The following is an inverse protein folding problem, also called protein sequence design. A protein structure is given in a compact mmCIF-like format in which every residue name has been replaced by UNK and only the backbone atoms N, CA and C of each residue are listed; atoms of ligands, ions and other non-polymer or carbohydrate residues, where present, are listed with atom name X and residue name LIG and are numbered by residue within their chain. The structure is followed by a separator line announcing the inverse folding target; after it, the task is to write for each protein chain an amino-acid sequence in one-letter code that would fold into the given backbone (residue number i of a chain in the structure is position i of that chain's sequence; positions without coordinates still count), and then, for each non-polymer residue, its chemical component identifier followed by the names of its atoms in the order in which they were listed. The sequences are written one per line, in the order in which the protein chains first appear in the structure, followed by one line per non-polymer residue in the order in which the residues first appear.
data_IF_975258723911
#
_entry.id   IF_975258723911
#
_cell.length_a   1.000
_cell.length_b   1.000
_cell.length_c   1.000
_cell.angle_alpha   90.00
_cell.angle_beta   90.00
_cell.angle_gamma   90.00
#
_symmetry.space_group_name_H-M   'P 1'
#
loop_
_entity.id
_entity.type
_entity.pdbx_description
1 polymer ?
#
# COMPACT_ATOMS: atom_id res chain seq x y z
N UNK A 1 7.30 -2.67 -21.06
CA UNK A 1 6.82 -1.75 -20.19
C UNK A 1 5.56 -2.35 -20.11
N UNK A 2 5.36 -1.84 -18.95
CA UNK A 2 4.02 -2.08 -17.93
C UNK A 2 3.68 -1.03 -17.68
N UNK A 3 2.01 -1.36 -17.73
CA UNK A 3 0.98 -0.51 -17.25
C UNK A 3 0.15 -0.64 -16.24
N UNK A 4 0.09 0.47 -15.32
CA UNK A 4 -1.02 -0.38 -14.21
C UNK A 4 -1.98 0.83 -13.83
N UNK A 5 -3.25 0.37 -13.66
CA UNK A 5 -4.18 1.18 -13.13
C UNK A 5 -4.14 1.44 -11.62
N UNK A 6 -4.19 2.50 -11.13
CA UNK A 6 -4.51 2.62 -9.29
C UNK A 6 -5.62 2.80 -9.12
N UNK A 7 -5.99 2.31 -7.96
CA UNK A 7 -7.48 2.36 -6.91
C UNK A 7 -7.53 3.69 -6.86
N UNK A 8 -8.79 3.99 -6.31
CA UNK A 8 -9.45 5.31 -5.53
C UNK A 8 -8.61 5.75 -4.37
N UNK A 9 -8.39 7.06 -4.44
CA UNK A 9 -7.57 7.46 -3.45
C UNK A 9 -6.03 7.58 -3.51
N UNK A 10 -5.51 7.02 -4.50
CA UNK A 10 -3.97 6.80 -5.16
C UNK A 10 -3.78 8.47 -5.82
N UNK A 11 -2.99 8.84 -5.47
CA UNK A 11 -2.61 10.04 -6.18
C UNK A 11 -2.63 10.46 -7.91
N UNK A 12 -2.43 9.66 -8.51
CA UNK A 12 -2.48 9.53 -9.66
C UNK A 12 -3.05 8.03 -10.44
N UNK A 13 -3.88 8.09 -11.18
CA UNK A 13 -4.76 7.20 -11.77
C UNK A 13 -3.83 5.74 -12.30
N UNK A 14 -2.99 6.32 -13.15
CA UNK A 14 -2.29 5.27 -13.97
C UNK A 14 -0.96 5.73 -14.07
N UNK A 15 0.20 4.68 -13.65
CA UNK A 15 1.57 4.48 -13.90
C UNK A 15 2.19 3.60 -15.33
N UNK A 16 2.87 3.73 -15.67
CA UNK A 16 3.66 2.83 -16.85
C UNK A 16 5.15 3.08 -15.89
N UNK A 17 5.30 1.85 -15.90
CA UNK A 17 6.85 0.96 -15.48
C UNK A 17 7.82 0.65 -16.38
N UNK A 18 8.77 1.08 -16.65
CA UNK A 18 10.05 0.86 -17.43
C UNK A 18 10.70 -0.50 -16.58
N UNK A 19 10.74 -1.85 -17.15
CA UNK A 19 11.66 -3.24 -16.32
C UNK A 19 12.96 -3.09 -17.48
N UNK A 20 14.06 -3.05 -16.25
CA UNK A 20 15.39 -3.02 -17.21
C UNK A 20 15.61 -4.57 -16.81
N UNK A 21 17.12 -4.76 -17.24
CA UNK A 21 17.16 -6.37 -17.07
C UNK A 21 17.13 -7.20 -17.78
N UNK A 22 16.64 -7.12 -18.80
CA UNK A 22 16.16 -8.24 -19.15
C UNK A 22 14.93 -9.29 -19.36
N UNK A 23 14.19 -8.93 -18.15
CA UNK A 23 13.39 -9.29 -17.72
C UNK A 23 11.92 -8.82 -18.32
N UNK A 24 11.20 -9.60 -18.96
CA UNK A 24 9.65 -9.54 -19.53
C UNK A 24 8.81 -8.88 -18.72
N UNK A 25 8.37 -7.99 -19.12
CA UNK A 25 7.57 -7.21 -18.44
C UNK A 25 6.06 -7.40 -17.87
N UNK A 26 5.60 -8.60 -18.54
CA UNK A 26 4.56 -9.72 -18.24
C UNK A 26 4.90 -10.75 -17.16
N UNK A 27 6.23 -11.32 -17.01
CA UNK A 27 6.65 -11.78 -15.37
C UNK A 27 6.06 -10.72 -14.05
N UNK A 28 6.78 -9.93 -14.58
CA UNK A 28 6.62 -8.66 -13.24
C UNK A 28 4.81 -8.53 -13.22
N UNK A 29 4.32 -7.87 -13.81
CA UNK A 29 3.06 -7.61 -13.99
C UNK A 29 2.25 -8.91 -13.62
N UNK A 30 2.27 -10.48 -13.83
CA UNK A 30 1.60 -11.62 -12.75
C UNK A 30 2.47 -11.23 -11.34
N UNK A 31 3.45 -10.80 -10.99
CA UNK A 31 3.67 -10.92 -9.68
C UNK A 31 3.27 -10.01 -9.03
N UNK A 32 2.87 -8.61 -9.54
CA UNK A 32 1.87 -7.85 -9.02
C UNK A 32 0.71 -8.23 -9.01
N UNK A 33 0.13 -9.00 -9.79
CA UNK A 33 -1.21 -9.52 -9.46
C UNK A 33 -1.51 -10.31 -8.56
N UNK A 34 -0.35 -11.53 -8.28
CA UNK A 34 -0.01 -12.30 -7.59
C UNK A 34 -0.30 -10.70 -6.10
N UNK A 35 0.52 -10.28 -5.68
CA UNK A 35 0.38 -9.44 -4.09
C UNK A 35 -1.14 -8.96 -4.17
N UNK A 36 -1.70 -8.37 -5.39
CA UNK A 36 -3.33 -7.32 -5.20
C UNK A 36 -4.19 -8.63 -4.75
N UNK A 37 -3.87 -10.33 -5.35
CA UNK A 37 -4.61 -11.44 -4.50
C UNK A 37 -4.11 -11.57 -3.52
N UNK A 38 -3.19 -10.98 -2.64
CA UNK A 38 -2.62 -11.68 -1.47
C UNK A 38 -1.69 -13.18 -1.43
N UNK A 39 -1.47 -13.63 -2.89
CA UNK A 39 -1.01 -15.06 -2.57
C UNK A 39 0.62 -14.97 -2.48
N UNK A 40 0.92 -13.46 -2.38
CA UNK A 40 2.61 -13.73 -2.03
C UNK A 40 2.64 -13.58 -0.24
N UNK A 41 1.58 -13.19 0.33
CA UNK A 41 1.39 -13.12 1.97
C UNK A 41 0.73 -14.49 2.23
N UNK A 42 -0.02 -14.93 1.25
CA UNK A 42 -0.50 -16.37 1.76
C UNK A 42 0.66 -17.59 1.97
N UNK A 43 1.08 -17.00 0.76
CA UNK A 43 2.43 -18.33 0.24
C UNK A 43 3.76 -17.95 1.15
N UNK A 44 3.92 -16.71 2.27
CA UNK A 44 4.94 -16.42 3.10
C UNK A 44 4.51 -17.45 4.20
N UNK A 45 5.97 -17.72 4.25
CA UNK A 45 6.20 -18.97 5.86
C UNK A 45 7.05 -18.06 6.58
N UNK A 46 7.21 -16.91 6.99
CA UNK A 46 7.37 -16.05 8.02
C UNK A 46 5.86 -15.61 8.61
N UNK A 47 5.52 -15.79 9.92
CA UNK A 47 4.12 -15.48 10.39
C UNK A 47 4.70 -13.49 10.49
N UNK A 48 3.13 -12.99 10.10
CA UNK A 48 3.26 -11.38 10.31
C UNK A 48 2.84 -11.47 11.52
N UNK A 49 3.84 -10.11 11.97
CA UNK A 49 4.25 -9.78 13.21
C UNK A 49 2.58 -9.10 14.14
N UNK A 50 2.72 -9.85 15.06
CA UNK A 50 1.58 -9.79 16.12
C UNK A 50 1.21 -8.05 16.19
N UNK A 51 2.08 -7.57 16.65
CA UNK A 51 2.13 -6.34 17.22
C UNK A 51 1.52 -4.84 16.46
N UNK A 52 2.36 -5.68 15.25
CA UNK A 52 2.26 -4.54 14.06
C UNK A 52 0.68 -4.59 13.41
N UNK A 53 0.25 -6.10 13.41
CA UNK A 53 -1.30 -6.34 13.29
C UNK A 53 -2.22 -5.53 13.90
N UNK A 54 -2.01 -5.49 15.11
CA UNK A 54 -2.64 -5.00 16.60
C UNK A 54 -2.77 -3.24 16.38
N UNK A 55 -1.61 -2.79 15.65
CA UNK A 55 -1.46 -1.01 15.45
C UNK A 55 -1.99 -1.25 14.40
N UNK A 56 -2.04 -1.36 13.42
CA UNK A 56 -2.77 -1.09 12.02
C UNK A 56 -3.94 -1.21 12.25
N UNK A 57 -4.93 -2.62 13.24
CA UNK A 57 -6.09 -2.46 13.28
C UNK A 57 -6.36 -1.51 14.81
N UNK A 58 -5.29 -0.85 15.53
CA UNK A 58 -5.70 0.43 16.16
C UNK A 58 -5.39 1.60 15.82
N UNK A 59 -5.87 1.92 14.53
CA UNK A 59 -4.29 2.85 13.99
C UNK A 59 -6.01 3.86 13.35
N UNK A 60 -5.76 5.33 13.70
CA UNK A 60 -7.02 5.60 13.63
C UNK A 60 -7.41 6.07 11.91
N UNK A 61 -8.85 6.18 11.99
CA UNK A 61 -9.46 5.90 10.33
C UNK A 61 -9.52 7.44 10.05
N UNK A 62 -9.44 7.85 10.67
CA UNK A 62 -10.16 9.53 10.69
C UNK A 62 -9.04 10.37 11.38
N UNK A 63 -8.81 11.57 10.52
CA UNK A 63 -8.09 12.54 11.07
C UNK A 63 -8.10 13.32 12.31
N UNK A 64 -7.46 13.42 13.51
CA UNK A 64 -8.30 13.73 14.65
C UNK A 64 -8.17 15.41 14.26
N UNK A 65 -7.15 15.74 13.68
CA UNK A 65 -7.50 17.44 13.43
C UNK A 65 -8.35 17.96 12.54
N UNK A 66 -8.71 17.39 11.98
CA UNK A 66 -10.05 17.79 10.84
C UNK A 66 -11.14 17.13 10.40
N UNK A 67 -10.84 15.72 10.86
CA UNK A 67 -12.17 14.63 10.61
C UNK A 67 -12.54 13.62 9.36
N UNK A 68 -11.44 14.10 8.51
CA UNK A 68 -11.07 13.58 7.09
C UNK A 68 -10.95 12.36 7.00
N UNK A 69 -11.10 11.49 6.37
CA UNK A 69 -10.63 9.53 6.49
C UNK A 69 -9.38 9.70 5.95
N UNK A 70 -8.63 9.28 7.05
CA UNK A 70 -6.90 8.80 6.33
C UNK A 70 -6.88 7.45 5.14
N UNK A 71 -6.13 7.35 4.54
CA UNK A 71 -5.65 6.60 3.55
C UNK A 71 -5.28 5.43 4.10
N UNK A 72 -5.43 4.64 4.16
CA UNK A 72 -4.61 2.81 4.36
C UNK A 72 -3.39 2.60 4.34
N UNK A 73 -3.19 2.24 5.98
CA UNK A 73 -1.94 1.82 6.05
C UNK A 73 -1.30 0.44 5.42
N UNK A 74 0.05 0.22 4.59
CA UNK A 74 0.57 -0.38 4.35
C UNK A 74 1.70 -1.30 5.14
N UNK A 75 1.51 -2.62 5.32
CA UNK A 75 2.58 -3.14 6.62
C UNK A 75 4.04 -2.40 6.64
N UNK A 76 4.61 -2.42 7.84
CA UNK A 76 5.73 -1.10 7.65
C UNK A 76 5.38 0.29 7.78
N UNK A 77 4.35 1.09 7.46
CA UNK A 77 4.35 2.76 7.63
C UNK A 77 4.06 2.77 8.89
N UNK A 78 4.79 3.89 9.25
CA UNK A 78 5.03 4.17 10.77
C UNK A 78 4.36 5.55 11.03
N UNK A 79 4.05 6.10 9.74
CA UNK A 79 3.28 7.27 9.42
C UNK A 79 2.55 7.95 8.50
N UNK A 80 1.25 8.10 8.77
CA UNK A 80 0.49 8.47 8.03
C UNK A 80 0.51 10.55 7.66
N UNK A 81 0.06 10.81 6.80
CA UNK A 81 0.08 12.26 6.12
C UNK A 81 -1.52 12.67 5.45
N UNK A 82 -2.42 13.57 6.11
CA UNK A 82 -3.23 13.73 5.80
C UNK A 82 -3.49 14.24 4.73
N UNK A 83 -4.12 13.39 3.53
CA UNK A 83 -4.22 14.25 2.14
C UNK A 83 -4.85 15.83 2.27
N UNK A 84 -6.20 15.79 2.87
CA UNK A 84 -6.43 16.83 3.28
C UNK A 84 -6.01 18.50 3.81
N UNK A 85 -5.77 18.16 4.96
CA UNK A 85 -4.93 19.13 6.04
C UNK A 85 -3.55 19.43 5.79
N UNK A 86 -2.84 18.16 5.41
CA UNK A 86 -1.48 18.12 5.62
C UNK A 86 -0.90 17.64 6.95
N UNK A 87 -1.77 17.62 8.07
CA UNK A 87 -0.98 16.86 9.05
C UNK A 87 -0.56 15.37 9.58
N UNK A 88 0.89 15.69 9.30
CA UNK A 88 1.54 14.12 9.67
C UNK A 88 0.92 13.67 10.66
N UNK A 89 0.69 12.12 11.29
CA UNK A 89 0.42 11.94 12.42
C UNK A 89 1.62 10.49 12.39
N UNK A 90 1.70 9.76 13.67
CA UNK A 90 2.37 8.67 14.09
C UNK A 90 1.56 7.65 14.19
N UNK A 91 2.07 6.46 13.98
CA UNK A 91 0.95 5.09 14.30
C UNK A 91 1.78 3.84 15.13
#
# INVERSE_FOLDING_TARGET
MMHLKLGAGAPYAEITCEIKGGIKSDFWAQQVQRAVKGYISSESTVEPDPELIERLRNAPTDCPNCGSVLPELSAGDTQVTCAYCGSVMRI
#
